data_IF_358425702165
#
_entry.id   IF_358425702165
#
_cell.length_a   1.000
_cell.length_b   1.000
_cell.length_c   1.000
_cell.angle_alpha   90.00
_cell.angle_beta   90.00
_cell.angle_gamma   90.00
#
_symmetry.space_group_name_H-M   'P 1'
#
loop_
_entity.id
_entity.type
_entity.pdbx_description
1 polymer ?
#
# COMPACT_ATOMS: atom_id res chain seq x y z
N UNK A 1 3.70 -23.78 5.67
CA UNK A 1 3.04 -24.64 5.78
C UNK A 1 1.74 -23.70 4.41
N UNK A 2 1.32 -24.73 3.73
CA UNK A 2 0.48 -25.00 2.47
C UNK A 2 -1.16 -25.19 3.11
N UNK A 3 -1.80 -23.86 3.14
CA UNK A 3 -2.90 -23.85 3.33
C UNK A 3 -4.04 -23.71 2.31
N UNK A 4 -4.90 -24.58 1.58
CA UNK A 4 -5.54 -24.31 0.70
C UNK A 4 -5.08 -23.78 -0.87
N UNK A 5 -3.80 -23.67 -1.11
CA UNK A 5 -2.94 -22.94 -2.17
C UNK A 5 -2.44 -21.87 -1.36
N UNK A 6 -2.20 -21.64 -0.46
CA UNK A 6 -1.99 -20.33 0.22
C UNK A 6 -0.23 -20.88 0.83
N UNK A 7 0.58 -20.40 0.64
CA UNK A 7 1.95 -20.16 1.22
C UNK A 7 1.93 -18.93 2.25
N UNK A 8 1.89 -20.34 3.87
CA UNK A 8 2.20 -19.16 4.97
C UNK A 8 4.01 -19.38 5.12
N UNK A 9 4.46 -17.86 5.32
CA UNK A 9 6.33 -18.14 6.04
C UNK A 9 5.99 -17.52 7.12
N UNK A 10 6.56 -18.07 7.87
CA UNK A 10 6.26 -17.59 9.07
C UNK A 10 7.88 -17.08 9.28
N UNK A 11 8.31 -16.10 9.55
CA UNK A 11 9.67 -14.93 9.81
C UNK A 11 10.20 -15.02 11.11
N UNK A 12 11.42 -15.97 10.52
CA UNK A 12 12.49 -16.15 11.90
C UNK A 12 12.07 -14.64 13.28
N UNK A 13 11.99 -13.60 13.20
CA UNK A 13 12.34 -12.46 14.19
C UNK A 13 10.76 -13.14 14.73
N UNK A 14 10.04 -13.53 14.09
CA UNK A 14 8.69 -13.69 14.90
C UNK A 14 8.64 -14.54 16.21
N UNK A 15 9.28 -16.09 16.05
CA UNK A 15 9.75 -16.97 16.88
C UNK A 15 10.68 -16.58 17.94
N UNK A 16 11.68 -16.25 17.49
CA UNK A 16 12.58 -15.63 18.97
C UNK A 16 11.65 -13.76 19.41
N UNK A 17 10.94 -13.16 18.89
CA UNK A 17 9.98 -12.43 19.72
C UNK A 17 8.83 -13.53 20.30
N UNK A 18 8.37 -13.89 20.04
CA UNK A 18 7.44 -15.20 20.94
C UNK A 18 8.01 -15.65 21.92
N UNK A 19 9.26 -16.23 21.57
CA UNK A 19 10.26 -16.73 23.11
C UNK A 19 10.34 -15.11 24.08
N UNK A 20 10.99 -14.32 23.48
CA UNK A 20 11.32 -13.41 24.44
C UNK A 20 9.97 -12.83 25.42
N UNK A 21 8.67 -12.86 24.39
CA UNK A 21 7.23 -13.16 25.66
C UNK A 21 6.99 -13.77 26.52
N UNK A 22 7.31 -15.08 25.89
CA UNK A 22 7.01 -16.54 26.31
C UNK A 22 8.31 -16.59 27.64
N UNK A 23 9.21 -15.70 27.76
CA UNK A 23 10.27 -16.11 28.88
C UNK A 23 10.06 -15.21 29.96
N UNK A 24 9.31 -14.01 29.40
CA UNK A 24 8.86 -13.05 30.73
C UNK A 24 7.67 -13.04 31.44
N UNK A 25 6.94 -14.02 30.65
CA UNK A 25 5.76 -14.41 31.13
C UNK A 25 4.53 -13.89 30.81
N UNK A 26 4.62 -13.14 29.69
CA UNK A 26 3.31 -12.05 29.25
C UNK A 26 2.53 -13.18 27.96
N UNK A 27 2.19 -14.28 28.17
CA UNK A 27 1.61 -14.94 27.50
C UNK A 27 0.51 -14.84 27.03
N UNK A 28 -0.47 -14.18 27.72
CA UNK A 28 -2.14 -13.64 27.10
C UNK A 28 -2.18 -12.75 26.39
N UNK A 29 -1.06 -11.54 26.70
CA UNK A 29 -0.40 -10.57 25.56
C UNK A 29 -0.46 -10.99 24.44
N UNK A 30 0.83 -12.22 24.37
CA UNK A 30 1.30 -12.81 23.16
C UNK A 30 -0.21 -13.54 22.20
N UNK A 31 -0.96 -13.79 23.10
CA UNK A 31 -2.12 -14.81 22.49
C UNK A 31 -3.00 -13.46 21.97
N UNK A 32 -3.16 -12.52 22.50
CA UNK A 32 -3.88 -11.48 21.88
C UNK A 32 -3.52 -10.90 20.47
N UNK A 33 -2.13 -9.96 21.06
CA UNK A 33 -1.19 -9.70 19.90
C UNK A 33 -1.69 -10.47 18.63
N UNK A 34 -1.28 -11.98 18.78
CA UNK A 34 -1.46 -12.59 17.50
C UNK A 34 -2.72 -12.73 16.87
N UNK A 35 -3.10 -13.02 17.80
CA UNK A 35 -5.13 -13.46 17.14
C UNK A 35 -5.40 -11.86 16.89
N UNK A 36 -4.87 -10.81 17.29
CA UNK A 36 -5.56 -9.37 16.70
C UNK A 36 -5.07 -9.64 15.55
N UNK A 37 -3.98 -9.53 15.07
CA UNK A 37 -2.34 -9.42 13.33
C UNK A 37 -3.48 -10.44 12.38
N UNK A 38 -3.87 -11.98 13.28
CA UNK A 38 -4.73 -12.90 12.76
C UNK A 38 -5.68 -12.46 11.79
N UNK A 39 -6.58 -11.58 12.85
CA UNK A 39 -7.85 -11.45 12.51
C UNK A 39 -7.36 -9.91 11.12
N UNK A 40 -6.98 -9.30 11.26
CA UNK A 40 -6.27 -8.22 10.44
C UNK A 40 -6.42 -8.78 9.24
N UNK A 41 -5.43 -9.82 8.79
CA UNK A 41 -5.03 -10.42 7.79
C UNK A 41 -6.03 -11.05 7.24
N UNK A 42 -6.70 -12.01 8.11
CA UNK A 42 -7.95 -12.58 7.53
C UNK A 42 -9.37 -11.61 7.24
N UNK A 43 -9.06 -10.55 7.50
CA UNK A 43 -10.10 -9.15 6.54
C UNK A 43 -10.00 -9.07 5.12
N UNK A 44 -8.33 -8.83 5.21
CA UNK A 44 -7.68 -8.76 4.18
C UNK A 44 -7.92 -9.57 2.96
N UNK A 45 -7.51 -10.87 3.14
CA UNK A 45 -7.78 -12.38 2.43
C UNK A 45 -9.48 -12.61 2.29
N UNK A 46 -9.99 -11.79 3.10
CA UNK A 46 -11.45 -12.38 2.76
C UNK A 46 -12.25 -11.67 1.62
N UNK A 47 -11.96 -10.09 1.84
CA UNK A 47 -12.17 -9.28 0.98
C UNK A 47 -11.32 -9.64 -0.57
N UNK A 48 -10.50 -9.92 -0.72
CA UNK A 48 -9.42 -10.39 -1.84
C UNK A 48 -10.16 -11.48 -2.31
N UNK A 49 -10.25 -12.45 -1.78
CA UNK A 49 -11.10 -13.85 -2.18
C UNK A 49 -12.17 -13.51 -2.89
N UNK A 50 -13.35 -12.84 -2.09
CA UNK A 50 -14.40 -12.40 -2.46
C UNK A 50 -13.87 -11.72 -3.96
N UNK A 51 -13.90 -10.55 -4.46
CA UNK A 51 -13.25 -9.79 -5.21
C UNK A 51 -12.60 -10.98 -6.10
N UNK A 52 -12.17 -12.07 -6.05
CA UNK A 52 -11.16 -13.11 -7.47
C UNK A 52 -10.03 -12.63 -7.49
N UNK A 53 -8.96 -12.10 -6.31
CA UNK A 53 -7.98 -11.46 -6.23
C UNK A 53 -6.96 -12.93 -5.94
N UNK A 54 -6.16 -13.37 -6.46
CA UNK A 54 -4.96 -14.50 -6.46
C UNK A 54 -4.50 -13.78 -5.02
N UNK A 55 -4.42 -14.66 -3.85
CA UNK A 55 -3.31 -14.37 -2.56
C UNK A 55 -1.68 -15.26 -2.74
N UNK A 56 -1.10 -14.89 -3.50
CA UNK A 56 0.03 -15.38 -3.71
C UNK A 56 0.91 -15.86 -2.46
N UNK A 57 1.05 -15.27 -1.22
CA UNK A 57 1.89 -15.61 -0.25
C UNK A 57 1.27 -14.63 1.02
N UNK A 58 1.56 -15.37 2.22
CA UNK A 58 1.31 -14.24 3.49
C UNK A 58 2.64 -14.51 4.13
N UNK A 59 3.27 -13.63 4.93
CA UNK A 59 4.53 -13.64 5.33
C UNK A 59 3.87 -13.32 7.00
N UNK A 60 4.14 -13.96 7.72
CA UNK A 60 3.73 -13.39 9.20
C UNK A 60 4.94 -13.23 10.03
N UNK A 61 4.90 -11.14 10.49
CA UNK A 61 6.36 -10.81 11.03
C UNK A 61 5.86 -10.46 12.56
N UNK A 62 6.45 -10.40 13.53
CA UNK A 62 6.03 -10.19 15.08
C UNK A 62 5.31 -8.72 15.40
N UNK A 63 5.48 -8.03 14.48
CA UNK A 63 4.87 -6.40 14.38
C UNK A 63 3.33 -6.63 13.17
N UNK A 64 3.47 -7.87 12.39
CA UNK A 64 2.01 -7.44 11.36
C UNK A 64 2.34 -8.96 10.39
N UNK A 65 1.45 -9.20 9.35
CA UNK A 65 1.47 -9.85 8.26
C UNK A 65 1.65 -9.07 7.32
N UNK A 66 2.13 -9.47 6.13
CA UNK A 66 2.36 -9.23 4.61
C UNK A 66 1.68 -10.21 3.90
N UNK A 67 0.55 -10.02 3.17
CA UNK A 67 -0.06 -10.49 2.30
C UNK A 67 0.45 -10.39 0.91
N UNK A 68 1.06 -10.99 0.81
CA UNK A 68 1.42 -10.97 -1.58
C UNK A 68 0.14 -11.04 -1.91
N UNK A 69 -0.49 -10.10 -2.36
CA UNK A 69 -1.75 -10.25 -3.31
C UNK A 69 -0.87 -10.14 -4.72
N UNK A 70 -1.93 -10.65 -5.65
CA UNK A 70 -2.02 -10.39 -7.00
C UNK A 70 -1.57 -8.91 -7.58
N UNK A 71 -0.72 -8.17 -8.28
CA UNK A 71 -0.11 -7.11 -8.71
C UNK A 71 -1.80 -6.40 -9.64
N UNK A 72 -3.00 -7.19 -9.76
CA UNK A 72 -4.32 -6.22 -10.03
C UNK A 72 -4.36 -5.89 -9.15
N UNK A 73 -4.38 -5.52 -7.52
CA UNK A 73 -4.99 -4.97 -6.41
C UNK A 73 -4.30 -3.52 -6.54
N UNK A 74 -3.00 -3.70 -7.19
CA UNK A 74 -2.50 -2.19 -6.78
C UNK A 74 -2.51 -1.48 -8.34
N UNK A 75 -3.40 -2.28 -9.35
CA UNK A 75 -3.41 -1.70 -10.48
C UNK A 75 -4.79 -0.53 -10.62
N UNK A 76 -5.80 -1.42 -10.04
CA UNK A 76 -7.17 -1.04 -9.04
C UNK A 76 -7.10 -0.39 -8.08
N UNK A 77 -7.78 1.21 -8.18
CA UNK A 77 -7.20 1.96 -7.15
C UNK A 77 -8.70 1.54 -6.20
N UNK A 78 -9.85 1.01 -6.64
CA UNK A 78 -10.96 0.59 -6.05
C UNK A 78 -10.91 -0.70 -4.94
N UNK A 79 -9.86 -1.42 -5.97
CA UNK A 79 -9.68 -3.23 -5.00
C UNK A 79 -9.33 -2.66 -4.36
N UNK A 80 -7.78 -1.49 -4.09
CA UNK A 80 -6.92 -1.36 -3.32
C UNK A 80 -7.83 -1.20 -1.87
N UNK A 81 -8.15 0.21 -2.14
CA UNK A 81 -9.06 0.92 -1.43
C UNK A 81 -10.31 -0.40 -0.42
N UNK A 82 -10.74 -1.26 -0.83
CA UNK A 82 -11.78 -2.16 -0.48
C UNK A 82 -10.94 -3.31 0.55
N UNK A 83 -9.60 -3.92 -0.38
CA UNK A 83 -9.10 -4.70 0.81
C UNK A 83 -8.61 -4.41 1.92
N UNK A 84 -7.78 -2.77 1.28
CA UNK A 84 -6.72 -1.85 2.61
C UNK A 84 -7.55 -1.61 3.92
N UNK A 85 -8.78 -1.52 3.25
CA UNK A 85 -10.23 -0.98 4.89
C UNK A 85 -10.58 -2.16 5.54
N UNK A 86 -10.37 -3.69 4.41
CA UNK A 86 -11.09 -4.74 4.87
C UNK A 86 -10.52 -5.29 6.36
N UNK A 87 -9.32 -5.12 6.63
CA UNK A 87 -8.33 -5.42 7.85
C UNK A 87 -8.41 -4.63 8.61
N UNK A 88 -8.64 -3.25 9.02
CA UNK A 88 -8.89 -2.08 9.77
C UNK A 88 -10.80 -2.47 10.55
N UNK A 89 -11.18 -2.72 9.55
CA UNK A 89 -12.84 -2.96 9.25
C UNK A 89 -12.99 -4.12 10.33
N UNK A 90 -12.32 -5.51 10.20
CA UNK A 90 -12.22 -6.58 10.49
C UNK A 90 -11.39 -6.68 12.28
N UNK A 91 -10.72 -6.23 12.51
CA UNK A 91 -10.38 -5.56 13.72
C UNK A 91 -11.52 -4.99 14.70
N UNK A 92 -12.18 -3.86 14.09
CA UNK A 92 -13.46 -3.02 14.78
C UNK A 92 -14.10 -3.77 15.06
N UNK A 93 -14.82 -4.58 14.19
CA UNK A 93 -16.04 -5.72 14.75
C UNK A 93 -15.16 -6.68 15.38
N UNK A 94 -14.32 -7.18 15.48
CA UNK A 94 -13.57 -7.93 17.01
C UNK A 94 -13.50 -7.47 17.73
N UNK A 95 -13.03 -6.44 18.21
CA UNK A 95 -13.25 -5.98 19.12
C UNK A 95 -14.72 -5.58 20.17
N UNK A 96 -15.26 -4.69 19.10
CA UNK A 96 -17.50 -4.68 19.59
C UNK A 96 -17.62 -6.47 20.17
N UNK A 97 -17.28 -7.45 19.23
CA UNK A 97 -17.31 -8.46 19.39
C UNK A 97 -17.19 -9.48 20.60
N UNK A 98 -15.31 -8.94 20.90
CA UNK A 98 -14.93 -8.92 21.82
C UNK A 98 -15.46 -8.77 23.33
N UNK A 99 -15.80 -7.25 23.20
CA UNK A 99 -16.56 -6.76 24.31
C UNK A 99 -18.24 -7.57 24.63
N UNK A 100 -18.64 -7.52 23.70
CA UNK A 100 -20.04 -8.59 23.98
C UNK A 100 -19.66 -10.17 24.51
N UNK A 101 -18.75 -10.66 23.75
CA UNK A 101 -18.28 -11.75 24.46
C UNK A 101 -17.91 -11.56 26.07
N UNK A 102 -17.10 -10.76 26.51
CA UNK A 102 -16.86 -10.18 27.96
C UNK A 102 -18.26 -10.08 28.85
N UNK A 103 -18.90 -9.33 28.38
CA UNK A 103 -19.99 -9.20 29.12
C UNK A 103 -20.98 -10.64 29.56
N UNK A 104 -21.10 -11.09 28.18
CA UNK A 104 -21.77 -12.43 28.60
C UNK A 104 -21.00 -13.71 29.23
N UNK A 105 -19.52 -13.90 28.87
CA UNK A 105 -19.12 -15.07 29.75
C UNK A 105 -18.46 -14.85 30.88
N UNK A 106 -18.14 -13.05 31.21
CA UNK A 106 -17.61 -12.50 32.59
C UNK A 106 -16.46 -12.83 32.30
N UNK A 107 -15.87 -13.00 30.76
CA UNK A 107 -14.11 -13.34 30.80
C UNK A 107 -13.12 -12.17 30.62
N UNK A 108 -12.22 -11.90 31.25
CA UNK A 108 -11.72 -10.78 31.12
C UNK A 108 -11.04 -10.55 29.41
N UNK A 109 -11.52 -9.97 28.44
CA UNK A 109 -10.53 -9.35 27.16
C UNK A 109 -10.18 -7.99 26.90
N UNK A 110 -10.17 -7.36 28.06
CA UNK A 110 -9.88 -5.77 27.79
C UNK A 110 -8.61 -5.70 27.35
N UNK A 111 -7.43 -6.41 27.26
CA UNK A 111 -6.27 -6.28 26.17
C UNK A 111 -6.38 -7.37 24.65
N UNK A 112 -7.43 -7.68 24.57
CA UNK A 112 -7.86 -8.05 23.06
C UNK A 112 -8.66 -7.05 22.47
N UNK A 113 -9.73 -6.24 23.16
CA UNK A 113 -10.41 -5.36 22.33
C UNK A 113 -9.12 -4.03 22.55
N UNK A 114 -8.85 -3.66 23.53
CA UNK A 114 -7.47 -2.89 23.18
C UNK A 114 -6.88 -2.69 22.32
N UNK A 115 -5.78 -3.96 21.82
CA UNK A 115 -5.07 -4.17 21.16
C UNK A 115 -6.08 -4.24 19.50
N UNK A 116 -7.07 -4.59 19.28
CA UNK A 116 -8.01 -4.93 17.88
C UNK A 116 -8.20 -3.03 17.24
N UNK A 117 -8.50 -2.38 18.77
CA UNK A 117 -8.86 -0.98 18.75
C UNK A 117 -7.41 -0.59 18.24
N UNK A 118 -6.48 -0.27 19.01
CA UNK A 118 -5.18 0.31 18.07
C UNK A 118 -4.15 0.00 17.10
N UNK A 119 -4.53 -1.60 17.04
CA UNK A 119 -4.39 -2.20 15.30
C UNK A 119 -4.98 -1.67 14.52
N UNK A 120 -6.41 -1.79 14.92
CA UNK A 120 -7.63 -0.61 13.51
C UNK A 120 -6.98 0.92 13.55
N UNK A 121 -7.05 2.07 14.10
CA UNK A 121 -6.50 2.97 14.47
C UNK A 121 -5.30 3.53 13.80
N UNK A 122 -4.18 2.72 14.25
CA UNK A 122 -2.84 2.55 13.53
C UNK A 122 -2.81 1.83 11.94
N UNK A 123 -3.52 1.26 11.64
CA UNK A 123 -3.14 1.17 10.40
C UNK A 123 -4.61 1.97 9.34
N UNK A 124 -5.45 2.78 10.08
CA UNK A 124 -5.66 3.46 9.61
C UNK A 124 -5.62 5.03 9.34
N UNK A 125 -4.27 5.28 9.56
CA UNK A 125 -3.31 6.21 10.09
C UNK A 125 -2.99 6.44 8.14
N UNK A 126 -3.06 7.98 7.25
CA UNK A 126 -2.93 8.26 5.83
C UNK A 126 -1.39 7.89 5.63
N UNK A 127 -0.90 6.65 6.21
CA UNK A 127 0.36 6.85 5.40
C UNK A 127 1.06 5.88 5.04
N UNK A 128 1.83 5.19 4.12
CA UNK A 128 2.70 3.75 3.08
C UNK A 128 3.47 3.45 4.73
N UNK A 129 3.66 2.27 4.72
CA UNK A 129 2.94 1.33 4.50
C UNK A 129 1.19 0.73 5.12
N UNK A 130 0.71 1.63 5.44
CA UNK A 130 0.13 1.08 6.37
C UNK A 130 -1.56 1.24 5.31
N UNK A 131 -2.78 0.73 5.95
CA UNK A 131 -3.39 0.32 5.22
C UNK A 131 -4.88 2.03 5.26
N UNK A 132 -4.49 2.52 5.70
CA UNK A 132 -5.19 3.93 5.42
C UNK A 132 -4.12 5.00 4.46
N UNK A 133 -3.07 4.91 4.83
CA UNK A 133 -1.53 5.05 3.54
C UNK A 133 -2.17 4.40 2.20
N UNK A 134 -2.08 2.99 1.94
CA UNK A 134 -2.99 2.39 0.82
C UNK A 134 -3.80 3.16 0.61
N UNK A 135 -5.17 2.97 1.17
CA UNK A 135 -6.25 3.98 0.72
C UNK A 135 -5.89 5.31 0.22
N UNK A 136 -5.01 6.49 0.88
CA UNK A 136 -5.18 7.41 0.60
C UNK A 136 -4.11 7.49 -0.81
N UNK A 137 -3.41 6.76 -0.97
CA UNK A 137 -2.76 6.91 -2.31
C UNK A 137 -3.69 6.17 -3.02
N UNK A 138 -4.43 5.67 -2.82
CA UNK A 138 -5.56 5.13 -4.01
C UNK A 138 -6.25 5.89 -4.60
N UNK A 139 -6.98 6.45 -3.30
CA UNK A 139 -7.96 7.86 -3.62
C UNK A 139 -7.38 9.00 -4.25
N UNK A 140 -6.14 9.47 -4.57
CA UNK A 140 -5.46 10.27 -4.66
C UNK A 140 -5.02 9.92 -6.39
N UNK A 141 -5.02 8.58 -6.35
CA UNK A 141 -4.18 8.02 -7.93
C UNK A 141 -5.55 7.90 -9.32
N UNK A 142 -6.82 8.51 -8.23
CA UNK A 142 -7.66 8.62 -9.58
C UNK A 142 -7.98 10.58 -10.04
N UNK A 143 -7.20 11.13 -9.56
CA UNK A 143 -7.09 12.60 -9.66
C UNK A 143 -5.73 12.92 -9.83
N UNK A 144 -4.58 12.31 -9.60
CA UNK A 144 -2.78 12.52 -9.94
C UNK A 144 -2.44 11.10 -10.35
N UNK A 145 -0.86 11.49 -11.06
CA UNK A 145 -0.37 10.43 -11.59
C UNK A 145 -0.37 9.27 -10.13
N UNK A 146 0.30 8.16 -10.45
CA UNK A 146 0.41 7.38 -9.31
C UNK A 146 1.86 7.49 -8.68
N UNK A 147 2.67 8.15 -9.31
CA UNK A 147 3.93 8.39 -8.89
C UNK A 147 3.71 9.74 -7.80
N UNK A 148 3.14 10.82 -7.78
CA UNK A 148 2.30 11.89 -7.02
C UNK A 148 1.82 11.17 -5.98
N UNK A 149 0.91 10.39 -6.34
CA UNK A 149 -0.17 9.62 -5.26
C UNK A 149 0.86 9.03 -4.20
N UNK A 150 2.23 8.44 -4.47
CA UNK A 150 2.96 7.19 -3.49
C UNK A 150 3.64 8.40 -2.96
N UNK A 151 4.09 9.62 -3.55
CA UNK A 151 5.11 9.79 -3.00
C UNK A 151 4.12 11.03 -1.96
N UNK A 152 2.97 11.77 -2.14
CA UNK A 152 1.88 12.30 -0.90
C UNK A 152 1.70 11.24 0.14
N UNK A 153 1.49 9.78 -0.04
CA UNK A 153 1.57 9.17 1.03
C UNK A 153 2.89 8.80 1.68
N UNK A 154 3.85 8.82 1.59
CA UNK A 154 5.31 8.80 1.92
C UNK A 154 4.68 9.66 2.35
N UNK A 155 4.96 11.25 2.33
CA UNK A 155 5.03 12.17 2.96
C UNK A 155 4.41 12.12 4.22
N UNK A 156 2.86 11.57 4.23
CA UNK A 156 2.43 11.38 5.39
C UNK A 156 2.59 10.86 6.18
N UNK A 157 3.26 9.55 5.83
CA UNK A 157 4.30 8.88 6.89
C UNK A 157 5.41 9.73 7.89
N UNK A 158 6.08 10.58 6.95
CA UNK A 158 7.35 11.11 7.56
C UNK A 158 6.63 12.21 8.21
N UNK A 159 5.36 12.95 8.64
CA UNK A 159 4.66 13.87 8.89
C UNK A 159 4.32 13.13 10.39
N UNK A 160 3.35 11.92 10.32
CA UNK A 160 3.50 11.02 11.48
C UNK A 160 4.44 10.66 12.57
N UNK A 161 5.83 9.78 11.51
CA UNK A 161 6.82 9.76 12.50
C UNK A 161 7.60 11.08 13.56
N UNK A 162 6.94 11.97 12.52
CA UNK A 162 7.74 13.26 13.48
C UNK A 162 6.51 13.90 14.61
N UNK A 163 5.38 13.56 14.22
CA UNK A 163 4.54 13.40 15.62
C UNK A 163 5.22 12.43 17.03
N UNK A 164 5.58 11.41 16.32
CA UNK A 164 5.41 10.25 17.63
C UNK A 164 6.95 10.42 17.93
N UNK A 165 8.08 11.14 17.28
CA UNK A 165 9.46 11.61 17.51
C UNK A 165 9.06 13.01 18.54
N UNK A 166 8.04 13.90 18.33
CA UNK A 166 7.78 14.87 19.25
C UNK A 166 7.44 14.00 20.60
N UNK A 167 6.95 13.21 20.68
CA UNK A 167 6.08 12.94 21.75
C UNK A 167 7.29 12.26 22.56
N UNK A 168 8.33 11.13 21.85
CA UNK A 168 9.01 10.75 22.43
C UNK A 168 10.15 11.88 23.26
N UNK A 169 10.40 12.93 22.54
CA UNK A 169 11.20 14.38 22.89
C UNK A 169 10.36 14.56 24.33
N UNK A 170 9.38 14.66 24.34
CA UNK A 170 8.53 15.44 25.30
C UNK A 170 8.49 14.73 26.80
N UNK A 171 8.39 13.16 26.19
CA UNK A 171 8.21 12.03 27.47
C UNK A 171 9.95 12.10 27.68
N UNK A 172 11.15 12.42 27.24
CA UNK A 172 12.41 12.26 27.92
C UNK A 172 12.51 13.51 29.17
N UNK A 173 11.82 14.24 28.52
CA UNK A 173 11.63 15.99 30.08
C UNK A 173 11.31 15.58 30.73
N UNK A 174 10.15 14.91 30.56
CA UNK A 174 9.03 14.47 31.74
C UNK A 174 10.02 12.78 31.92
N UNK A 175 10.71 12.13 32.10
CA UNK A 175 11.39 11.03 32.67
C UNK A 175 10.48 9.86 32.05
N UNK A 176 9.21 10.11 31.53
CA UNK A 176 8.15 9.29 30.85
C UNK A 176 8.80 8.70 28.78
N UNK A 177 10.06 7.81 29.17
CA UNK A 177 10.54 7.58 27.77
C UNK A 177 9.54 6.14 27.17
N UNK A 178 8.63 6.58 26.14
CA UNK A 178 7.81 5.57 25.37
C UNK A 178 8.72 5.10 24.14
N UNK A 179 9.48 4.10 24.43
CA UNK A 179 10.68 3.51 24.00
C UNK A 179 10.09 3.08 22.74
N UNK A 180 8.26 2.12 22.60
CA UNK A 180 7.82 1.95 21.85
C UNK A 180 7.48 2.82 20.77
N UNK A 181 7.33 4.26 20.84
CA UNK A 181 7.17 5.52 19.72
C UNK A 181 8.51 6.13 18.84
N UNK A 182 9.12 5.32 19.63
CA UNK A 182 10.86 5.86 19.03
C UNK A 182 10.85 4.95 18.31
N UNK A 183 10.76 3.45 18.09
CA UNK A 183 10.90 2.29 17.71
C UNK A 183 9.46 2.36 16.80
N UNK A 184 8.42 2.59 16.23
CA UNK A 184 7.14 2.62 15.36
C UNK A 184 7.90 3.71 14.88
N UNK A 185 8.04 5.47 14.80
CA UNK A 185 8.54 6.57 14.08
C UNK A 185 9.81 5.91 13.07
N UNK A 186 10.63 5.14 13.27
CA UNK A 186 12.21 4.72 12.45
C UNK A 186 11.22 3.38 11.63
N UNK A 187 10.37 2.68 11.94
CA UNK A 187 10.11 1.81 11.48
C UNK A 187 9.17 2.00 10.35
N UNK A 188 8.18 3.29 9.94
CA UNK A 188 7.28 3.58 9.73
C UNK A 188 8.13 4.21 8.21
N UNK A 189 9.01 5.08 8.86
CA UNK A 189 9.99 6.23 7.91
C UNK A 189 10.81 4.95 6.85
N UNK A 190 11.61 3.67 7.33
CA UNK A 190 11.63 2.77 6.92
C UNK A 190 11.20 1.73 5.99
N UNK A 191 9.85 1.47 6.27
CA UNK A 191 9.24 0.70 5.41
C UNK A 191 8.85 1.85 4.43
N UNK A 192 8.26 3.02 4.76
CA UNK A 192 7.91 4.00 3.72
C UNK A 192 8.98 4.19 2.25
N UNK A 193 9.69 4.47 2.85
CA UNK A 193 10.64 4.37 1.86
C UNK A 193 10.98 3.01 1.30
N UNK A 194 10.96 1.87 1.64
CA UNK A 194 11.05 0.68 0.72
C UNK A 194 9.66 0.44 -0.38
N UNK A 195 8.02 1.29 0.35
CA UNK A 195 7.25 1.20 -0.74
C UNK A 195 8.11 2.28 -1.65
N UNK A 196 7.78 3.31 -1.87
CA UNK A 196 8.57 4.89 -2.56
C UNK A 196 9.26 3.49 -3.44
N UNK A 197 10.28 2.77 -3.39
CA UNK A 197 10.94 2.12 -3.88
C UNK A 197 10.52 1.04 -4.85
N UNK A 198 9.68 0.36 -4.44
CA UNK A 198 8.88 -0.58 -5.07
C UNK A 198 7.74 0.24 -5.69
N UNK A 199 6.86 1.20 -5.32
CA UNK A 199 6.25 1.71 -6.56
C UNK A 199 6.84 1.78 -7.85
N UNK A 200 7.97 2.40 -7.66
CA UNK A 200 8.89 2.62 -8.83
C UNK A 200 8.70 1.33 -10.51
N UNK A 201 9.38 0.33 -9.64
CA UNK A 201 9.02 -1.11 -10.49
C UNK A 201 7.64 -1.27 -11.19
N UNK A 202 6.61 -0.99 -10.44
CA UNK A 202 4.73 -1.39 -10.35
C UNK A 202 4.33 -0.92 -11.51
N UNK A 203 4.84 0.79 -11.51
CA UNK A 203 4.79 1.35 -12.42
C UNK A 203 4.85 0.83 -14.42
N UNK A 204 5.82 0.42 -13.93
CA UNK A 204 6.83 -0.45 -15.69
C UNK A 204 5.89 -1.81 -15.88
N UNK A 205 5.45 -2.32 -14.51
CA UNK A 205 4.31 -3.59 -14.89
C UNK A 205 2.60 -3.41 -15.35
N UNK A 206 2.39 -2.10 -14.99
CA UNK A 206 0.56 -1.54 -15.25
C UNK A 206 0.25 -1.67 -16.07
N UNK A 207 1.42 -0.99 -16.91
CA UNK A 207 1.62 -0.48 -18.46
C UNK A 207 1.15 -1.89 -19.66
N UNK A 208 1.50 -3.07 -19.15
CA UNK A 208 1.24 -4.58 -19.97
C UNK A 208 -0.07 -4.98 -19.66
N UNK A 209 -0.75 -4.20 -18.40
CA UNK A 209 -1.88 -5.16 -18.36
C UNK A 209 -3.24 -4.42 -18.20
N UNK A 210 -2.85 -2.67 -18.69
CA UNK A 210 -4.24 -2.04 -18.87
C UNK A 210 -5.07 -2.65 -19.72
N UNK A 211 -4.11 -2.95 -21.43
CA UNK A 211 -5.08 -3.50 -21.95
C UNK A 211 -6.19 -4.39 -22.01
N UNK A 212 -6.27 -5.72 -21.03
CA UNK A 212 -6.40 -6.59 -20.36
C UNK A 212 -8.12 -6.23 -19.85
N UNK A 213 -8.36 -4.95 -18.93
CA UNK A 213 -9.45 -3.98 -18.67
C UNK A 213 -10.20 -3.55 -19.39
N UNK A 214 -9.38 -2.87 -20.39
CA UNK A 214 -10.09 -2.18 -21.55
C UNK A 214 -10.63 -3.72 -22.32
N UNK A 215 -10.17 -4.53 -22.67
CA UNK A 215 -11.42 -5.76 -23.35
C UNK A 215 -12.32 -5.99 -23.00
N UNK A 216 -12.31 -5.83 -21.23
CA UNK A 216 -12.99 -6.81 -20.20
C UNK A 216 -14.57 -5.17 -19.93
N UNK A 217 -14.73 -4.25 -19.90
CA UNK A 217 -15.47 -2.75 -20.41
C UNK A 217 -15.46 -2.52 -21.50
N UNK A 218 -14.70 -2.60 -22.36
CA UNK A 218 -14.89 -1.84 -23.91
C UNK A 218 -15.51 -0.16 -23.93
N UNK A 219 -14.73 0.62 -22.60
CA UNK A 219 -14.70 1.71 -22.67
C UNK A 219 -13.56 2.26 -21.52
N UNK A 220 -12.58 3.04 -21.81
CA UNK A 220 -12.20 3.90 -20.58
C UNK A 220 -11.84 5.71 -21.03
N UNK A 221 -12.15 5.65 -19.64
CA UNK A 221 -11.61 7.86 -19.74
C UNK A 221 -10.37 8.07 -20.14
N UNK A 222 -10.09 8.90 -21.79
CA UNK A 222 -9.02 9.33 -22.13
C UNK A 222 -8.72 10.55 -21.26
N UNK A 223 -7.49 10.72 -21.39
CA UNK A 223 -6.14 11.75 -20.70
C UNK A 223 -5.29 12.57 -21.49
N UNK A 224 -5.46 13.51 -22.37
CA UNK A 224 -4.54 14.16 -23.20
C UNK A 224 -3.26 14.86 -22.36
N UNK A 225 -2.26 14.40 -22.71
CA UNK A 225 -0.49 14.37 -22.55
C UNK A 225 -0.55 15.86 -23.12
N UNK A 226 -0.05 17.38 -23.11
CA UNK A 226 1.10 17.77 -23.92
C UNK A 226 2.38 17.58 -23.12
N UNK A 227 3.55 17.52 -24.28
CA UNK A 227 4.85 17.41 -24.01
C UNK A 227 5.64 18.04 -25.13
N UNK A 228 6.71 18.56 -24.83
CA UNK A 228 7.63 19.36 -25.46
C UNK A 228 8.34 18.04 -26.22
N UNK A 229 9.27 18.10 -27.67
CA UNK A 229 9.65 17.24 -28.65
C UNK A 229 11.04 16.74 -27.48
N UNK A 230 11.76 17.73 -26.64
CA UNK A 230 12.76 17.01 -26.11
C UNK A 230 12.48 16.56 -24.65
N UNK A 231 11.35 15.91 -24.40
CA UNK A 231 11.28 15.30 -23.07
C UNK A 231 11.21 13.80 -23.10
N UNK A 232 11.55 13.40 -22.23
CA UNK A 232 12.13 11.92 -22.06
C UNK A 232 10.68 10.64 -21.70
N UNK A 233 10.74 9.90 -22.86
CA UNK A 233 9.57 8.72 -22.77
C UNK A 233 9.10 8.38 -21.59
N UNK A 234 10.28 8.22 -20.63
CA UNK A 234 10.49 7.96 -19.27
C UNK A 234 9.73 8.95 -18.28
N UNK A 235 9.60 10.30 -18.41
CA UNK A 235 9.04 11.44 -17.75
C UNK A 235 7.81 11.21 -18.18
N UNK A 236 7.25 10.88 -19.26
CA UNK A 236 5.75 11.05 -19.98
C UNK A 236 5.11 9.49 -19.35
N UNK A 237 5.93 8.89 -19.33
CA UNK A 237 5.19 7.57 -18.88
C UNK A 237 5.14 7.60 -17.52
N UNK A 238 5.87 8.37 -16.40
CA UNK A 238 6.02 8.84 -15.10
C UNK A 238 4.73 9.89 -14.86
N UNK A 239 4.00 10.27 -15.76
CA UNK A 239 2.99 11.28 -15.53
C UNK A 239 1.31 10.85 -15.71
N UNK A 240 1.19 9.14 -16.35
CA UNK A 240 0.41 8.15 -16.47
C UNK A 240 -0.53 8.41 -15.28
N UNK A 241 -2.12 8.37 -15.58
CA UNK A 241 -3.02 8.35 -14.48
C UNK A 241 -3.22 6.76 -14.59
N UNK A 242 -3.60 5.93 -13.38
CA UNK A 242 -4.43 4.41 -13.42
C UNK A 242 -5.31 4.64 -13.82
N UNK A 243 -5.99 3.75 -14.54
CA UNK A 243 -7.42 3.28 -15.21
C UNK A 243 -7.63 4.86 -16.51
N UNK A 244 -6.83 5.25 -17.10
CA UNK A 244 -7.14 6.47 -17.67
C UNK A 244 -6.24 5.39 -19.36
N UNK A 245 -6.81 5.77 -20.52
CA UNK A 245 -5.85 5.59 -21.84
C UNK A 245 -5.70 7.10 -21.99
N UNK A 246 -3.92 7.07 -22.66
CA UNK A 246 -3.13 8.51 -22.41
C UNK A 246 -2.94 8.57 -24.14
N UNK A 247 -3.46 9.72 -24.47
CA UNK A 247 -3.05 10.36 -25.71
C UNK A 247 -2.15 11.61 -25.57
N UNK A 248 -0.79 11.29 -26.18
CA UNK A 248 0.14 12.31 -26.38
C UNK A 248 0.37 12.98 -27.13
N UNK A 249 0.03 14.64 -26.66
CA UNK A 249 0.07 15.46 -27.91
C UNK A 249 2.24 16.04 -27.66
N UNK A 250 2.62 16.04 -28.87
CA UNK A 250 3.85 16.50 -29.19
C UNK A 250 3.63 17.66 -29.70
N UNK A 251 4.13 18.84 -28.70
CA UNK A 251 4.53 20.28 -29.20
C UNK A 251 6.09 20.48 -29.82
N UNK A 252 5.68 21.27 -30.28
CA UNK A 252 7.20 22.24 -31.21
C UNK A 252 7.54 23.03 -29.58
N UNK A 253 8.67 23.48 -29.87
CA UNK A 253 9.55 24.59 -28.87
C UNK A 253 8.66 25.99 -29.09
N UNK A 254 7.78 26.26 -30.37
CA UNK A 254 6.68 27.51 -29.74
C UNK A 254 5.58 26.78 -29.52
N UNK A 255 5.28 25.67 -28.61
CA UNK A 255 4.11 25.00 -28.11
C UNK A 255 2.83 25.07 -28.88
N UNK A 256 3.04 24.74 -30.72
CA UNK A 256 2.23 24.47 -31.34
C UNK A 256 2.45 22.72 -31.35
N UNK A 257 0.89 22.05 -31.95
CA UNK A 257 0.68 20.52 -32.10
C UNK A 257 1.32 20.27 -33.46
N UNK A 258 2.25 19.43 -33.51
CA UNK A 258 3.08 18.44 -34.50
C UNK A 258 2.41 17.67 -34.58
N UNK A 259 1.88 16.19 -33.46
CA UNK A 259 1.73 15.01 -33.82
C UNK A 259 0.98 14.99 -32.38
N UNK A 260 0.20 14.18 -32.66
CA UNK A 260 -0.49 12.93 -31.79
C UNK A 260 -0.30 11.44 -31.63
N UNK A 261 0.50 10.92 -30.70
CA UNK A 261 0.39 9.35 -30.61
C UNK A 261 -0.44 8.90 -29.23
N UNK A 262 -0.50 8.02 -29.45
CA UNK A 262 -1.15 6.77 -28.44
C UNK A 262 -0.21 5.97 -27.49
N UNK A 263 -0.73 6.50 -26.01
CA UNK A 263 -0.16 5.08 -25.36
C UNK A 263 0.62 3.79 -25.64
N UNK A 264 -0.26 3.51 -26.65
CA UNK A 264 0.47 1.64 -27.57
C UNK A 264 1.63 2.05 -28.33
N UNK A 265 1.76 3.01 -29.22
CA UNK A 265 2.68 3.44 -29.74
C UNK A 265 3.91 3.91 -29.44
N UNK A 266 3.54 4.88 -28.26
CA UNK A 266 4.89 5.22 -27.37
C UNK A 266 5.29 4.00 -26.46
N UNK A 267 4.77 2.85 -26.08
CA UNK A 267 5.23 1.63 -25.80
C UNK A 267 5.42 0.80 -26.56
N UNK A 268 5.67 0.16 -27.14
CA UNK A 268 5.95 0.30 -28.84
C UNK A 268 7.35 0.28 -28.90
N UNK A 269 7.60 1.63 -29.00
CA UNK A 269 8.60 2.57 -29.17
C UNK A 269 9.56 2.48 -28.60
N UNK A 270 8.97 2.27 -26.89
CA UNK A 270 9.85 2.51 -25.98
C UNK A 270 11.47 0.87 -25.50
N UNK A 271 10.08 -0.07 -25.86
CA UNK A 271 10.61 -1.10 -26.15
C UNK A 271 11.89 -1.06 -26.87
N UNK A 272 11.28 -1.18 -28.35
CA UNK A 272 12.53 -1.35 -29.61
C UNK A 272 13.62 -0.35 -28.96
N UNK A 273 13.91 1.14 -28.97
CA UNK A 273 14.78 1.75 -28.91
C UNK A 273 15.38 2.60 -27.21
N UNK A 274 14.25 2.41 -26.23
CA UNK A 274 14.66 2.65 -24.79
C UNK A 274 13.82 3.99 -24.43
N UNK A 275 13.95 3.85 -23.07
CA UNK A 275 12.79 4.95 -22.07
C UNK A 275 13.70 6.07 -21.95
N UNK A 276 15.33 6.47 -22.37
CA UNK A 276 15.86 7.83 -21.83
C UNK A 276 15.70 8.38 -23.55
N UNK A 277 15.43 8.16 -24.15
CA UNK A 277 15.29 9.01 -25.96
C UNK A 277 13.90 10.33 -25.88
N UNK A 278 14.13 11.24 -26.20
CA UNK A 278 13.54 12.33 -26.65
C UNK A 278 12.14 11.33 -27.28
N UNK A 279 11.57 12.17 -27.20
CA UNK A 279 9.81 11.59 -27.43
C UNK A 279 9.45 12.23 -29.01
N UNK A 280 10.33 12.90 -29.40
CA UNK A 280 10.21 13.61 -30.84
C UNK A 280 11.18 12.78 -31.74
N UNK A 281 11.86 11.76 -31.52
CA UNK A 281 12.57 10.69 -32.29
C UNK A 281 11.63 9.89 -32.27
N UNK A 282 10.70 9.73 -31.87
CA UNK A 282 9.46 8.68 -32.34
C UNK A 282 8.97 8.43 -33.54
N UNK A 283 9.03 9.41 -34.51
CA UNK A 283 8.57 10.15 -35.97
C UNK A 283 9.89 10.04 -37.15
N UNK A 284 11.03 9.35 -36.61
CA UNK A 284 12.00 9.36 -37.35
C UNK A 284 12.25 8.35 -37.96
#
# INVERSE_FOLDING_TARGET
MKFRGLEVKIHFSTFVFALLLLATGFIKELIAIFATVFVHECGHIYIAKKLKIEVLQVNIYPFGGIALLDSIVFIRPDLEVLVALAGPMSNIFFAFFGEFISQVLQIDMDYFIKANIAMAFFNLLPGLPLDGGRVLKSVLSYFISLRSAVATAVFSSYAISLVMLYFVLKGIFNWKLNVVYAFLSVLLVVAANKEKKASAFLQMRDLFRKKTEFYKKGLMGVHHIAVLEKETIANVIKSFIPAKYHVIIILDDKFREKYRITETQLFEYAVEHGLYLPIGEIIK
#
